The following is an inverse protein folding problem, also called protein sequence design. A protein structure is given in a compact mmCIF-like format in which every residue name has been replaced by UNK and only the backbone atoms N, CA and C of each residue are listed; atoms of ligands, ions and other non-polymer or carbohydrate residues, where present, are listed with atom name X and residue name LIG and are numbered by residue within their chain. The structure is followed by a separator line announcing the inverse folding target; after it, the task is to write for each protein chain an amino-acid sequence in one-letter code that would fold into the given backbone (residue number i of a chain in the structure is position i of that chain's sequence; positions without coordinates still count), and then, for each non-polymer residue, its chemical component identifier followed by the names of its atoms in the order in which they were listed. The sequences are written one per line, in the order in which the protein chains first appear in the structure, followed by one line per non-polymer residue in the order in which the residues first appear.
data_IF_985422782187
#
_entry.id   IF_985422782187
#
_cell.length_a   1.000
_cell.length_b   1.000
_cell.length_c   1.000
_cell.angle_alpha   90.00
_cell.angle_beta   90.00
_cell.angle_gamma   90.00
#
_symmetry.space_group_name_H-M   'P 1'
#
loop_
_entity.id
_entity.type
_entity.pdbx_description
1 polymer ?
#
# COMPACT_ATOMS: atom_id res chain seq x y z
N UNK A 1 -20.52 24.15 63.91
CA UNK A 1 -20.38 23.36 62.18
C UNK A 1 -20.99 24.47 61.57
N UNK A 2 -20.25 25.15 60.48
CA UNK A 2 -20.34 25.31 59.15
C UNK A 2 -19.22 24.92 58.62
N UNK A 3 -19.04 24.75 57.18
CA UNK A 3 -17.68 23.95 56.57
C UNK A 3 -17.30 25.32 56.03
N UNK A 4 -16.01 25.34 55.27
CA UNK A 4 -15.72 25.99 54.78
C UNK A 4 -15.92 26.07 53.05
N UNK A 5 -16.34 27.13 51.95
CA UNK A 5 -16.67 26.76 50.76
C UNK A 5 -15.64 25.55 49.85
N UNK A 6 -16.40 25.96 49.33
CA UNK A 6 -15.60 24.89 47.46
C UNK A 6 -14.81 25.27 46.92
N UNK A 7 -13.60 25.39 46.95
CA UNK A 7 -12.73 25.55 46.13
C UNK A 7 -12.82 25.06 44.38
N UNK A 8 -13.85 25.46 43.73
CA UNK A 8 -14.30 24.90 42.52
C UNK A 8 -12.83 26.21 41.64
N UNK A 9 -11.73 25.98 41.39
CA UNK A 9 -11.07 26.68 40.64
C UNK A 9 -11.38 26.09 39.01
N UNK A 10 -12.48 27.42 38.96
CA UNK A 10 -12.66 27.47 37.28
C UNK A 10 -11.47 28.35 36.72
N UNK A 11 -10.50 27.74 35.64
CA UNK A 11 -9.51 29.03 35.00
C UNK A 11 -9.88 28.54 33.52
N UNK A 12 -10.60 29.18 32.74
CA UNK A 12 -10.65 29.22 31.51
C UNK A 12 -8.71 30.25 31.16
N UNK A 13 -8.82 28.96 30.36
CA UNK A 13 -7.32 29.44 29.60
C UNK A 13 -7.85 29.81 28.28
N UNK A 14 -7.70 30.42 27.83
CA UNK A 14 -8.55 30.71 26.20
C UNK A 14 -7.14 31.16 25.47
N UNK A 15 -7.02 29.92 24.79
CA UNK A 15 -6.41 30.40 23.29
C UNK A 15 -7.09 30.07 22.60
N UNK A 16 -7.81 31.47 21.40
CA UNK A 16 -8.06 30.65 20.35
C UNK A 16 -7.31 30.53 19.18
N UNK A 17 -6.84 29.37 19.13
CA UNK A 17 -6.85 28.32 17.89
C UNK A 17 -7.99 27.67 17.05
N UNK A 18 -8.83 28.02 15.91
CA UNK A 18 -9.52 27.13 15.81
C UNK A 18 -8.92 25.56 15.24
N UNK A 19 -9.22 24.64 16.31
CA UNK A 19 -8.68 23.24 15.90
C UNK A 19 -10.09 22.85 16.07
N UNK A 20 -10.71 22.46 14.82
CA UNK A 20 -11.73 20.91 14.40
C UNK A 20 -11.37 20.30 15.23
N UNK A 21 -12.44 19.63 16.35
CA UNK A 21 -12.17 18.17 16.79
C UNK A 21 -13.18 17.25 16.14
N UNK A 22 -12.24 16.47 15.43
CA UNK A 22 -12.86 15.45 14.82
C UNK A 22 -12.84 13.90 15.69
N UNK A 23 -14.11 13.29 15.65
CA UNK A 23 -14.45 12.73 16.18
C UNK A 23 -14.72 11.44 15.16
N UNK A 24 -14.13 9.96 15.27
CA UNK A 24 -13.69 9.04 14.78
C UNK A 24 -14.75 7.72 15.17
N UNK A 25 -15.44 7.10 14.43
CA UNK A 25 -16.34 5.89 15.01
C UNK A 25 -15.96 5.00 13.83
N UNK A 26 -14.94 4.19 14.80
CA UNK A 26 -14.47 3.12 13.13
C UNK A 26 -14.74 1.67 13.91
N UNK A 27 -15.96 1.34 12.99
CA UNK A 27 -16.32 0.06 13.42
C UNK A 27 -15.61 -0.56 13.00
N UNK A 28 -15.19 -2.07 13.67
CA UNK A 28 -14.49 -3.40 13.94
C UNK A 28 -14.74 -4.84 14.09
N UNK A 29 -14.78 -5.84 13.29
CA UNK A 29 -15.53 -6.85 13.25
C UNK A 29 -14.40 -8.05 14.01
N UNK A 30 -12.97 -7.88 14.11
CA UNK A 30 -12.34 -8.84 14.76
C UNK A 30 -11.14 -7.84 15.81
N UNK A 31 -10.70 -9.07 16.88
CA UNK A 31 -9.78 -8.20 17.29
C UNK A 31 -8.19 -7.40 16.94
N UNK A 32 -8.08 -8.63 15.91
CA UNK A 32 -7.27 -8.41 15.05
C UNK A 32 -7.03 -6.47 13.97
N UNK A 33 -8.43 -6.59 13.99
CA UNK A 33 -9.10 -5.17 13.62
C UNK A 33 -8.96 -4.53 14.20
N UNK A 34 -9.73 -4.59 15.50
CA UNK A 34 -8.94 -3.86 17.02
C UNK A 34 -7.75 -3.26 16.83
N UNK A 35 -7.01 -4.01 16.93
CA UNK A 35 -5.42 -3.74 17.03
C UNK A 35 -4.90 -2.80 15.57
N UNK A 36 -5.04 -3.28 14.67
CA UNK A 36 -5.05 -2.60 13.20
C UNK A 36 -5.77 -1.03 13.23
N UNK A 37 -6.53 -1.00 13.70
CA UNK A 37 -7.57 0.16 13.82
C UNK A 37 -6.24 1.35 14.93
N UNK A 38 -6.24 0.31 16.18
CA UNK A 38 -5.88 1.22 17.21
C UNK A 38 -4.29 1.79 16.80
N UNK A 39 -3.32 0.74 15.84
CA UNK A 39 -1.92 1.60 15.18
C UNK A 39 -2.80 2.40 14.26
N UNK A 40 -3.56 2.15 13.36
CA UNK A 40 -3.69 3.44 12.43
C UNK A 40 -4.66 4.53 12.77
N UNK A 41 -4.96 5.10 13.48
CA UNK A 41 -5.84 5.92 14.50
C UNK A 41 -4.25 7.60 14.89
N UNK A 42 -2.79 6.81 15.84
CA UNK A 42 -2.31 7.30 16.07
C UNK A 42 -1.43 7.92 14.93
N UNK A 43 -1.10 7.14 13.56
CA UNK A 43 -0.79 6.67 12.63
C UNK A 43 -1.15 8.04 11.31
N UNK A 44 -2.08 8.40 11.73
CA UNK A 44 -3.28 8.71 10.13
C UNK A 44 -2.42 10.82 11.06
N UNK A 45 -1.91 10.92 12.05
CA UNK A 45 -1.61 12.17 12.54
C UNK A 45 -0.12 12.62 13.30
N UNK A 46 0.56 11.40 12.59
CA UNK A 46 2.07 11.27 13.19
C UNK A 46 3.07 12.28 11.94
N UNK A 47 3.53 12.97 11.91
CA UNK A 47 4.32 14.38 10.80
C UNK A 47 5.22 13.23 10.23
N UNK A 48 5.94 12.12 10.80
CA UNK A 48 7.23 11.75 10.83
C UNK A 48 6.72 10.26 9.61
N UNK A 49 5.70 10.46 8.76
CA UNK A 49 5.17 9.32 7.91
C UNK A 49 6.66 8.42 7.73
N UNK A 50 6.43 6.86 8.32
CA UNK A 50 6.72 5.51 8.26
C UNK A 50 6.07 4.18 8.22
N UNK A 51 4.94 4.74 8.75
CA UNK A 51 3.94 3.69 9.17
C UNK A 51 2.99 2.57 7.56
N UNK A 52 2.78 3.33 6.73
CA UNK A 52 2.32 2.25 5.62
C UNK A 52 2.91 0.91 5.53
N UNK A 53 4.45 0.91 5.55
CA UNK A 53 5.19 -0.12 5.15
C UNK A 53 5.10 -1.06 6.38
N UNK A 54 5.07 -0.56 7.59
CA UNK A 54 4.78 -1.00 9.14
C UNK A 54 3.29 -2.26 9.11
N UNK A 55 2.76 -0.84 8.36
CA UNK A 55 1.30 -1.55 8.12
C UNK A 55 1.16 -2.84 7.29
N UNK A 56 1.85 -2.76 6.22
CA UNK A 56 1.60 -4.14 5.11
C UNK A 56 2.74 -5.28 5.89
N UNK A 57 4.19 -5.02 6.66
CA UNK A 57 4.64 -5.91 7.01
C UNK A 57 4.13 -6.53 8.03
N UNK A 58 3.30 -5.70 8.94
CA UNK A 58 1.92 -6.36 10.06
C UNK A 58 1.29 -7.17 9.73
N UNK A 59 0.57 -6.64 8.58
CA UNK A 59 -0.41 -7.48 8.01
C UNK A 59 0.04 -8.98 7.41
N UNK A 60 1.16 -8.52 6.70
CA UNK A 60 1.47 -9.70 6.01
C UNK A 60 1.97 -10.91 6.94
N UNK A 61 2.48 -10.10 8.68
CA UNK A 61 2.98 -11.30 9.33
C UNK A 61 1.72 -12.16 9.92
N UNK A 62 0.49 -11.47 9.90
CA UNK A 62 -1.04 -11.59 10.35
C UNK A 62 -1.02 -13.16 9.25
N UNK A 63 -1.01 -12.40 8.09
CA UNK A 63 -1.63 -13.53 6.76
C UNK A 63 -0.64 -14.85 6.95
N UNK A 64 0.63 -14.79 7.52
CA UNK A 64 1.61 -15.74 7.91
C UNK A 64 1.26 -16.71 8.47
N UNK A 65 0.70 -16.48 9.22
CA UNK A 65 0.32 -16.68 10.82
C UNK A 65 -1.37 -17.64 10.60
N UNK A 66 -2.30 -16.69 9.63
CA UNK A 66 -3.58 -17.68 9.68
C UNK A 66 -3.50 -19.11 9.09
N UNK A 67 -2.65 -19.00 8.11
CA UNK A 67 -2.71 -20.08 7.01
C UNK A 67 -1.86 -20.36 5.90
N UNK A 68 -1.81 -21.55 5.49
CA UNK A 68 -1.25 -21.68 3.94
C UNK A 68 -2.46 -20.90 2.56
N UNK A 69 -1.21 -20.22 1.79
CA UNK A 69 -1.69 -19.03 0.83
C UNK A 69 -0.16 -19.32 -0.17
N UNK A 70 -0.89 -19.19 -1.14
CA UNK A 70 0.64 -18.86 -2.32
C UNK A 70 0.57 -16.99 -2.88
N UNK A 71 -0.39 -16.36 -2.63
CA UNK A 71 0.08 -15.04 -2.66
C UNK A 71 -0.68 -14.30 -1.94
N UNK A 72 -0.23 -13.29 -1.66
CA UNK A 72 -0.86 -11.94 -0.60
C UNK A 72 -1.07 -10.67 -1.79
N UNK A 73 -2.10 -9.88 -1.62
CA UNK A 73 -2.55 -9.18 -2.38
C UNK A 73 -2.32 -7.68 -1.72
N UNK A 74 -2.15 -6.66 -1.70
CA UNK A 74 -3.23 -5.58 -0.84
C UNK A 74 -3.86 -4.58 -1.98
N UNK A 75 -4.66 -4.24 -1.17
CA UNK A 75 -6.06 -3.57 -1.84
C UNK A 75 -5.96 -2.05 -0.62
N UNK A 76 -6.84 -1.07 -1.42
CA UNK A 76 -7.38 -0.11 -0.48
C UNK A 76 -9.04 -0.05 -0.44
N UNK A 77 -9.90 0.67 0.16
CA UNK A 77 -11.37 0.25 -0.42
C UNK A 77 -12.15 1.47 -1.72
N UNK A 78 -10.88 1.89 -2.25
CA UNK A 78 -11.08 1.97 -4.06
C UNK A 78 -10.60 1.07 -4.63
N UNK A 79 -10.53 0.52 -4.43
CA UNK A 79 -10.00 -0.96 -5.24
C UNK A 79 -11.12 -1.93 -6.05
N UNK A 80 -11.11 -2.33 -7.22
CA UNK A 80 -12.60 -3.30 -7.65
C UNK A 80 -12.02 -4.12 -8.50
N UNK A 81 -12.29 -5.41 -8.70
CA UNK A 81 -11.76 -6.66 -9.38
C UNK A 81 -12.42 -5.96 -10.92
N UNK A 82 -11.38 -6.63 -11.96
CA UNK A 82 -11.48 -6.52 -13.38
C UNK A 82 -11.60 -8.02 -13.66
N UNK A 83 -11.41 -9.23 -13.12
CA UNK A 83 -11.65 -10.21 -13.56
C UNK A 83 -12.11 -10.92 -11.82
N UNK A 84 -12.61 -12.48 -12.98
CA UNK A 84 -13.36 -13.01 -11.61
C UNK A 84 -12.09 -14.39 -11.28
N UNK A 85 -12.33 -14.28 -9.84
CA UNK A 85 -11.81 -15.36 -9.11
C UNK A 85 -10.77 -16.24 -9.92
N UNK A 86 -11.95 -17.14 -10.19
CA UNK A 86 -10.97 -17.93 -11.05
C UNK A 86 -10.29 -17.48 -12.63
N UNK A 87 -10.29 -16.23 -13.27
CA UNK A 87 -9.44 -15.77 -14.29
C UNK A 87 -8.25 -15.41 -13.33
N UNK A 88 -8.65 -14.72 -12.12
CA UNK A 88 -7.42 -14.19 -10.72
C UNK A 88 -6.66 -15.61 -11.03
N UNK A 89 -6.79 -16.68 -10.86
CA UNK A 89 -5.97 -17.69 -10.29
C UNK A 89 -5.35 -18.50 -11.45
N UNK A 90 -5.89 -18.47 -12.76
CA UNK A 90 -5.45 -19.21 -13.93
C UNK A 90 -4.23 -18.09 -13.64
N UNK A 91 -4.49 -16.86 -14.07
CA UNK A 91 -3.09 -15.97 -14.25
C UNK A 91 -2.15 -15.63 -13.22
N UNK A 92 -2.45 -16.12 -11.37
CA UNK A 92 -1.33 -16.35 -11.26
C UNK A 92 -0.58 -17.35 -11.36
N UNK A 93 -1.72 -18.48 -11.66
CA UNK A 93 -1.13 -19.83 -12.06
C UNK A 93 0.06 -19.96 -13.04
N UNK A 94 0.08 -18.80 -14.45
CA UNK A 94 0.56 -18.65 -15.55
C UNK A 94 1.83 -18.29 -15.13
N UNK A 95 1.84 -17.44 -13.68
CA UNK A 95 3.23 -16.90 -13.32
C UNK A 95 3.69 -16.60 -11.88
N UNK A 96 3.27 -18.59 -11.56
CA UNK A 96 4.00 -18.89 -10.80
C UNK A 96 5.38 -18.64 -9.98
N UNK A 97 5.08 -18.10 -8.83
CA UNK A 97 6.87 -17.99 -8.24
C UNK A 97 6.82 -16.56 -8.78
N UNK A 98 6.32 -15.40 -9.54
CA UNK A 98 6.54 -14.30 -10.03
C UNK A 98 5.85 -13.40 -8.76
N UNK A 99 6.89 -11.97 -8.19
CA UNK A 99 5.88 -11.35 -7.55
C UNK A 99 5.95 -10.01 -8.39
N UNK A 100 4.42 -9.25 -8.10
CA UNK A 100 4.33 -8.00 -9.10
C UNK A 100 4.11 -6.72 -7.56
N UNK A 101 4.91 -5.54 -7.99
CA UNK A 101 5.61 -4.55 -7.43
C UNK A 101 5.31 -3.45 -7.77
N UNK A 102 4.75 -3.11 -9.21
CA UNK A 102 5.23 -2.17 -10.18
C UNK A 102 3.90 -1.50 -10.70
N UNK A 103 4.11 -0.25 -11.25
CA UNK A 103 2.85 0.01 -12.43
C UNK A 103 3.76 0.00 -13.80
N UNK A 104 3.62 -1.26 -14.14
CA UNK A 104 3.87 -1.45 -15.50
C UNK A 104 4.96 -1.53 -16.02
N UNK A 105 5.77 -2.08 -17.02
CA UNK A 105 7.33 -2.70 -17.27
C UNK A 105 7.99 -3.63 -16.49
N UNK A 106 9.24 -4.10 -17.21
CA UNK A 106 9.69 -5.15 -17.18
C UNK A 106 10.65 -5.37 -15.87
N UNK A 107 10.79 -4.27 -14.56
CA UNK A 107 11.47 -4.26 -13.63
C UNK A 107 10.96 -3.08 -12.93
N UNK A 108 10.79 -2.79 -10.97
CA UNK A 108 10.87 -1.55 -10.66
C UNK A 108 11.48 -0.17 -11.28
N UNK A 109 11.17 1.16 -11.44
CA UNK A 109 11.72 1.94 -12.00
C UNK A 109 12.48 2.12 -11.78
N UNK A 110 13.78 2.35 -12.45
CA UNK A 110 15.13 3.18 -11.81
C UNK A 110 14.88 4.86 -11.62
N UNK A 111 16.27 5.41 -11.12
CA UNK A 111 16.36 6.68 -11.34
C UNK A 111 16.16 7.48 -12.01
N UNK A 112 17.08 7.20 -13.45
CA UNK A 112 16.88 7.29 -14.67
C UNK A 112 15.88 7.10 -15.63
N UNK A 113 14.86 6.15 -15.12
CA UNK A 113 13.26 5.93 -15.55
C UNK A 113 12.05 6.29 -14.82
N UNK A 114 12.51 6.66 -13.26
CA UNK A 114 11.58 7.59 -12.66
C UNK A 114 12.00 8.98 -12.97
N UNK A 115 10.85 9.91 -12.57
CA UNK A 115 10.57 11.33 -12.64
C UNK A 115 11.69 11.52 -11.16
N UNK A 116 12.24 12.79 -11.65
CA UNK A 116 13.16 12.96 -10.57
C UNK A 116 12.51 13.57 -9.14
N UNK A 117 11.42 14.08 -9.05
CA UNK A 117 10.70 14.27 -7.71
C UNK A 117 10.48 13.24 -6.81
N UNK A 118 10.29 11.67 -7.95
CA UNK A 118 10.49 10.96 -6.76
C UNK A 118 11.93 9.97 -6.47
N UNK A 119 13.06 10.07 -7.54
CA UNK A 119 13.79 9.98 -7.02
C UNK A 119 14.98 10.43 -6.06
N UNK A 120 14.51 11.43 -5.92
CA UNK A 120 14.79 12.56 -4.89
C UNK A 120 14.68 12.20 -3.46
N UNK A 121 13.39 11.47 -3.48
CA UNK A 121 12.94 10.83 -1.87
C UNK A 121 13.90 9.68 -1.62
N UNK A 122 14.01 8.83 -2.68
CA UNK A 122 15.41 7.96 -2.05
C UNK A 122 16.61 8.33 -1.89
N UNK A 123 16.84 9.36 -2.66
CA UNK A 123 18.29 10.24 -2.40
C UNK A 123 18.84 10.46 -0.65
N UNK A 124 17.85 10.65 -0.15
CA UNK A 124 18.30 10.91 1.11
C UNK A 124 18.32 9.90 2.06
N UNK A 125 18.00 8.60 1.42
CA UNK A 125 18.63 7.45 2.78
C UNK A 125 20.56 7.47 1.75
N UNK A 126 21.13 7.57 3.10
CA UNK A 126 22.86 8.25 2.75
C UNK A 126 23.35 6.60 2.69
N UNK A 127 23.23 6.23 3.18
CA UNK A 127 24.05 4.40 3.61
C UNK A 127 22.77 3.24 3.34
N UNK A 128 23.22 2.35 2.50
CA UNK A 128 22.79 1.28 1.91
C UNK A 128 23.34 0.10 2.61
N UNK A 129 22.66 -1.07 3.40
CA UNK A 129 23.56 -1.74 3.60
C UNK A 129 23.89 -2.97 2.85
N UNK A 130 24.62 -3.35 3.49
CA UNK A 130 25.82 -4.55 2.03
C UNK A 130 24.94 -5.22 1.56
N UNK A 131 25.13 -5.64 0.31
CA UNK A 131 24.48 -6.21 -0.84
C UNK A 131 22.97 -5.40 -1.61
N UNK A 132 22.78 -4.12 -1.17
CA UNK A 132 21.94 -3.03 -1.90
C UNK A 132 22.69 -2.48 -3.11
N UNK A 133 22.99 -3.22 -4.66
CA UNK A 133 23.18 -2.97 -5.53
C UNK A 133 22.57 -1.67 -6.09
N UNK A 134 21.59 -2.11 -6.09
CA UNK A 134 19.63 -0.91 -7.11
C UNK A 134 19.12 -0.51 -5.64
N UNK A 135 19.54 0.68 -5.21
CA UNK A 135 18.47 1.74 -4.02
C UNK A 135 17.80 2.03 -4.45
N UNK A 136 17.71 2.28 -6.06
CA UNK A 136 17.08 3.55 -6.57
C UNK A 136 15.65 2.90 -6.95
N UNK A 137 15.00 1.51 -6.76
CA UNK A 137 14.04 1.22 -7.21
C UNK A 137 12.79 1.79 -6.74
N UNK A 138 11.98 2.08 -7.48
CA UNK A 138 10.90 3.05 -7.11
C UNK A 138 9.42 1.98 -7.61
N UNK A 139 7.98 1.89 -7.75
CA UNK A 139 7.08 1.33 -8.25
C UNK A 139 5.76 2.34 -7.64
N UNK A 140 4.49 1.57 -7.45
CA UNK A 140 3.79 1.52 -6.62
C UNK A 140 3.19 0.52 -5.52
N UNK A 141 2.69 1.47 -4.81
CA UNK A 141 2.72 0.91 -3.26
C UNK A 141 1.71 -0.77 -3.32
N UNK A 142 0.92 -0.73 -4.54
CA UNK A 142 0.76 -2.13 -4.95
C UNK A 142 0.94 -3.26 -5.24
N UNK A 143 0.72 -4.61 -4.60
CA UNK A 143 1.64 -5.47 -4.86
C UNK A 143 1.15 -7.00 -4.50
N UNK A 144 1.44 -7.57 -5.29
CA UNK A 144 0.59 -9.14 -5.38
C UNK A 144 2.25 -9.61 -5.30
N UNK A 145 2.34 -10.38 -4.08
CA UNK A 145 3.99 -10.97 -3.53
C UNK A 145 3.41 -12.53 -3.18
N UNK A 146 4.10 -13.18 -3.65
CA UNK A 146 4.63 -14.68 -3.40
C UNK A 146 4.77 -14.84 -1.87
N UNK A 147 4.40 -16.15 -1.26
CA UNK A 147 4.24 -16.37 0.19
C UNK A 147 5.70 -16.31 0.38
N UNK A 148 6.48 -17.02 -0.34
CA UNK A 148 8.27 -16.95 -0.16
C UNK A 148 9.35 -15.92 -0.07
N UNK A 149 8.49 -15.06 -0.91
CA UNK A 149 9.19 -13.77 -0.56
C UNK A 149 8.62 -12.37 0.91
N UNK A 150 7.33 -13.04 0.74
CA UNK A 150 6.80 -12.62 2.27
C UNK A 150 7.62 -13.48 3.39
N UNK A 151 7.77 -14.14 3.41
CA UNK A 151 8.45 -15.17 4.53
C UNK A 151 9.99 -14.60 4.28
N UNK A 152 10.87 -14.13 3.16
CA UNK A 152 11.84 -13.57 3.16
C UNK A 152 11.84 -12.28 3.80
N UNK A 153 11.08 -11.28 3.04
CA UNK A 153 10.89 -9.65 3.40
C UNK A 153 11.07 -9.92 5.50
N UNK A 154 10.14 -10.77 6.09
CA UNK A 154 9.72 -10.84 7.38
C UNK A 154 10.73 -11.39 8.15
N UNK A 155 11.74 -12.11 7.85
CA UNK A 155 12.71 -12.75 8.48
C UNK A 155 13.88 -12.14 7.82
N UNK A 156 14.53 -12.17 6.62
CA UNK A 156 15.76 -11.78 6.50
C UNK A 156 16.38 -10.89 7.14
N UNK A 157 17.77 -11.34 7.91
CA UNK A 157 18.66 -9.59 8.00
C UNK A 157 18.26 -9.14 6.45
N UNK A 158 19.22 -8.93 5.47
CA UNK A 158 18.91 -8.44 4.15
C UNK A 158 17.39 -7.04 4.55
N UNK A 159 16.44 -7.80 4.22
CA UNK A 159 15.20 -7.24 4.61
C UNK A 159 15.34 -5.86 5.67
N UNK A 160 15.42 -6.16 6.93
CA UNK A 160 15.62 -6.24 7.78
C UNK A 160 16.30 -4.76 8.26
N UNK A 161 17.46 -4.85 7.74
CA UNK A 161 18.50 -3.70 7.35
C UNK A 161 18.04 -2.56 6.46
N UNK A 162 17.79 -3.29 5.34
CA UNK A 162 17.10 -1.80 4.06
C UNK A 162 16.03 -1.40 4.95
N UNK A 163 15.03 -2.02 5.87
CA UNK A 163 13.87 -0.89 6.34
C UNK A 163 14.90 -0.09 7.54
N UNK A 164 15.84 -0.78 8.22
CA UNK A 164 16.38 0.41 8.96
C UNK A 164 16.68 1.16 8.56
N UNK A 165 17.70 1.32 7.51
CA UNK A 165 18.16 2.07 6.96
C UNK A 165 17.40 3.56 6.03
N UNK A 166 16.16 2.78 5.21
CA UNK A 166 15.16 3.62 5.19
C UNK A 166 14.88 4.66 6.52
N UNK A 167 14.51 3.86 7.42
CA UNK A 167 14.08 4.06 8.47
C UNK A 167 15.21 5.64 9.24
N UNK A 168 16.37 4.83 9.34
CA UNK A 168 17.43 6.40 9.72
C UNK A 168 17.17 7.28 9.27
N UNK A 169 16.81 7.32 8.15
CA UNK A 169 17.14 8.54 7.22
C UNK A 169 16.31 9.68 6.54
N UNK A 170 14.55 8.86 6.81
CA UNK A 170 13.70 9.28 7.14
C UNK A 170 13.12 9.31 5.48
N UNK A 171 13.53 8.39 4.48
CA UNK A 171 13.15 7.91 3.49
C UNK A 171 11.56 8.38 3.13
N UNK A 172 11.21 9.13 1.86
CA UNK A 172 9.81 9.80 1.73
C UNK A 172 9.06 8.35 1.00
N UNK A 173 7.95 8.30 1.25
CA UNK A 173 7.07 7.32 0.80
C UNK A 173 8.04 5.81 0.34
N UNK A 174 7.78 5.33 1.88
CA UNK A 174 8.58 4.16 1.58
C UNK A 174 7.69 2.76 1.16
N UNK A 175 6.54 3.49 0.68
CA UNK A 175 5.56 2.25 0.24
C UNK A 175 5.79 2.11 -1.22
N UNK A 176 6.65 3.15 -1.79
CA UNK A 176 6.16 2.93 -2.77
C UNK A 176 8.14 2.43 -3.66
N UNK A 177 8.88 1.87 -2.57
CA UNK A 177 10.17 1.67 -2.98
C UNK A 177 11.02 0.57 -1.79
N UNK A 178 10.33 -0.03 -0.78
CA UNK A 178 10.75 -0.74 0.00
C UNK A 178 10.61 -2.40 -0.41
N UNK A 179 9.47 -2.58 -1.05
CA UNK A 179 9.28 -3.94 -1.52
C UNK A 179 10.47 -4.21 -3.08
N UNK A 180 10.28 -2.39 -3.58
CA UNK A 180 11.04 -3.05 -4.82
C UNK A 180 12.23 -3.11 -4.62
N UNK A 181 13.14 -2.45 -3.51
CA UNK A 181 14.54 -2.53 -3.13
C UNK A 181 14.48 -3.69 -2.58
N UNK A 182 13.82 -4.44 -1.94
CA UNK A 182 14.34 -5.76 -1.30
C UNK A 182 13.90 -6.94 -2.25
N UNK A 183 13.28 -6.80 -3.19
CA UNK A 183 13.24 -7.30 -4.09
C UNK A 183 14.28 -7.85 -5.15
N UNK A 184 14.34 -6.44 -5.88
CA UNK A 184 15.62 -6.30 -6.68
C UNK A 184 16.81 -6.67 -6.55
N UNK A 185 17.23 -6.90 -4.86
CA UNK A 185 18.17 -7.01 -4.09
C UNK A 185 18.48 -8.27 -4.09
N UNK A 186 17.45 -9.72 -4.29
CA UNK A 186 17.32 -10.37 -3.46
C UNK A 186 16.93 -11.64 -4.72
N UNK A 187 17.43 -12.89 -4.48
CA UNK A 187 16.90 -14.12 -5.12
C UNK A 187 15.21 -14.03 -5.91
N UNK A 188 14.27 -13.33 -5.32
CA UNK A 188 13.34 -12.91 -5.42
C UNK A 188 12.86 -12.02 -6.77
N UNK A 189 13.90 -11.42 -7.08
CA UNK A 189 14.25 -10.78 -8.40
C UNK A 189 13.19 -10.63 -9.57
N UNK A 190 12.73 -12.35 -9.82
CA UNK A 190 11.79 -12.82 -11.29
C UNK A 190 11.13 -11.48 -11.66
N UNK A 191 10.67 -10.86 -12.55
CA UNK A 191 9.89 -10.08 -13.47
C UNK A 191 9.22 -10.52 -14.52
N UNK A 192 8.13 -9.76 -14.48
CA UNK A 192 6.76 -9.99 -15.87
C UNK A 192 6.72 -8.77 -16.63
N UNK A 193 6.69 -8.98 -17.42
CA UNK A 193 6.12 -7.60 -18.61
C UNK A 193 5.31 -7.60 -18.24
N UNK A 194 4.25 -6.33 -18.39
CA UNK A 194 2.94 -5.60 -18.88
C UNK A 194 3.09 -4.72 -19.25
N UNK A 195 1.84 -4.04 -20.27
CA UNK A 195 2.28 -2.63 -21.20
C UNK A 195 0.82 -2.23 -20.47
N UNK A 196 1.93 -1.23 -20.11
CA UNK A 196 0.34 0.11 -19.47
C UNK A 196 -0.79 0.12 -20.59
N UNK A 197 -1.92 0.50 -19.81
CA UNK A 197 -2.71 1.10 -20.67
C UNK A 197 -2.30 2.89 -20.51
N UNK A 198 -2.79 3.67 -21.11
CA UNK A 198 -2.31 4.87 -21.52
C UNK A 198 -2.55 5.57 -20.23
N UNK A 199 -1.04 6.11 -19.82
CA UNK A 199 -1.22 7.38 -18.48
C UNK A 199 -2.30 8.41 -19.10
N UNK A 200 -3.28 8.54 -17.54
CA UNK A 200 -3.74 9.51 -17.24
C UNK A 200 -2.98 10.56 -16.69
N UNK A 201 -2.93 11.61 -16.47
CA UNK A 201 -2.37 12.50 -15.27
C UNK A 201 -3.58 12.42 -13.96
N UNK A 202 -3.29 12.42 -12.72
CA UNK A 202 -3.40 12.05 -11.52
C UNK A 202 -4.34 11.31 -11.23
N UNK A 203 -4.85 10.89 -10.29
CA UNK A 203 -5.68 9.93 -9.81
C UNK A 203 -7.39 10.42 -9.84
N UNK A 204 -7.83 10.42 -10.70
CA UNK A 204 -8.91 10.69 -11.40
C UNK A 204 -9.54 9.02 -10.75
N UNK A 205 -11.41 9.29 -10.44
CA UNK A 205 -12.03 8.08 -9.96
C UNK A 205 -12.80 7.94 -11.31
N UNK A 206 -12.56 6.57 -11.61
CA UNK A 206 -13.23 6.05 -13.18
C UNK A 206 -14.37 6.00 -13.01
N UNK A 207 -15.00 6.47 -14.21
CA UNK A 207 -16.24 6.35 -14.38
C UNK A 207 -16.80 5.43 -15.28
N UNK A 208 -18.21 5.15 -16.35
CA UNK A 208 -18.51 4.17 -17.23
C UNK A 208 -18.05 4.63 -18.46
N UNK A 209 -17.29 5.58 -18.60
CA UNK A 209 -16.96 5.99 -19.93
C UNK A 209 -15.27 5.27 -20.57
N UNK A 210 -14.81 4.73 -18.78
CA UNK A 210 -13.77 4.14 -18.81
C UNK A 210 -13.98 2.42 -19.14
N UNK A 211 -15.25 1.75 -18.81
CA UNK A 211 -15.41 0.81 -19.00
C UNK A 211 -14.16 -0.23 -19.83
N UNK A 212 -14.56 0.48 -21.36
CA UNK A 212 -13.91 -0.04 -22.62
C UNK A 212 -12.21 -1.14 -22.45
N UNK A 213 -11.69 0.63 -21.54
CA UNK A 213 -9.93 0.42 -21.55
C UNK A 213 -10.16 0.04 -20.47
N UNK A 214 -10.61 -0.64 -19.24
CA UNK A 214 -10.21 -1.10 -18.18
C UNK A 214 -10.26 -2.53 -18.44
N UNK A 215 -11.26 -2.66 -19.36
CA UNK A 215 -11.42 -4.61 -19.53
C UNK A 215 -10.66 -5.21 -20.48
N UNK A 216 -10.25 -4.06 -21.52
CA UNK A 216 -9.32 -4.61 -22.46
C UNK A 216 -8.06 -4.51 -22.15
N UNK A 217 -7.56 -4.22 -20.51
CA UNK A 217 -6.10 -4.23 -19.87
C UNK A 217 -5.92 -5.38 -19.37
N UNK A 218 -4.54 -5.01 -19.29
CA UNK A 218 -3.72 -6.88 -18.23
C UNK A 218 -3.92 -6.43 -17.07
N UNK A 219 -4.71 -5.63 -16.21
CA UNK A 219 -4.64 -5.65 -15.17
C UNK A 219 -5.50 -6.97 -14.60
N UNK A 220 -5.84 -6.99 -13.32
CA UNK A 220 -6.64 -7.59 -12.39
C UNK A 220 -7.35 -6.68 -11.93
N UNK A 221 -7.49 -5.72 -11.07
CA UNK A 221 -8.14 -4.83 -10.25
C UNK A 221 -7.88 -3.63 -10.91
N UNK A 222 -8.44 -2.62 -10.46
CA UNK A 222 -8.26 -1.02 -10.90
C UNK A 222 -8.88 -0.10 -9.60
N UNK A 223 -8.50 1.03 -9.52
CA UNK A 223 -8.20 1.82 -8.93
C UNK A 223 -8.51 3.45 -9.73
N UNK A 224 -8.56 4.47 -9.23
CA UNK A 224 -9.82 4.71 -7.97
C UNK A 224 -10.74 4.73 -8.34
N UNK A 225 -11.64 4.59 -7.45
CA UNK A 225 -13.46 3.99 -7.55
C UNK A 225 -14.24 4.85 -6.86
N UNK A 226 -14.97 5.67 -6.85
CA UNK A 226 -15.88 6.25 -5.70
C UNK A 226 -17.67 6.50 -6.20
N UNK A 227 -18.08 5.47 -5.26
CA UNK A 227 -19.75 5.70 -5.45
C UNK A 227 -20.22 6.85 -6.41
N UNK A 228 -20.20 7.69 -5.85
CA UNK A 228 -20.74 8.84 -6.74
C UNK A 228 -20.42 9.02 -8.18
N UNK A 229 -19.00 8.60 -8.55
CA UNK A 229 -18.45 8.44 -10.35
C UNK A 229 -18.43 7.23 -10.60
N UNK A 230 -18.65 6.23 -10.03
CA UNK A 230 -18.20 4.75 -10.39
C UNK A 230 -19.62 4.30 -10.43
N UNK A 231 -20.62 4.61 -10.05
CA UNK A 231 -21.99 4.29 -9.62
C UNK A 231 -22.18 3.34 -10.68
N UNK A 232 -22.62 3.33 -11.87
CA UNK A 232 -23.02 2.55 -13.01
C UNK A 232 -21.63 1.60 -13.39
N UNK A 233 -20.37 1.92 -13.33
CA UNK A 233 -19.39 1.48 -13.82
C UNK A 233 -19.41 0.24 -12.73
N UNK A 234 -19.67 -0.08 -11.74
CA UNK A 234 -19.88 -1.25 -10.38
C UNK A 234 -20.73 -1.80 -11.33
N UNK A 235 -21.64 -1.74 -11.87
CA UNK A 235 -23.05 -2.88 -12.56
C UNK A 235 -22.22 -3.07 -13.94
N UNK A 236 -21.36 -2.65 -14.55
CA UNK A 236 -21.14 -3.13 -15.22
C UNK A 236 -19.50 -3.59 -15.33
N UNK A 237 -18.87 -3.62 -14.24
CA UNK A 237 -17.92 -4.18 -13.88
C UNK A 237 -18.64 -6.16 -13.75
N UNK A 238 -19.64 -5.96 -12.67
CA UNK A 238 -20.06 -7.16 -12.06
C UNK A 238 -20.75 -8.15 -13.22
N UNK A 239 -21.33 -7.51 -14.26
CA UNK A 239 -21.81 -7.91 -15.16
C UNK A 239 -20.84 -8.64 -16.01
N UNK A 240 -19.73 -8.30 -16.59
CA UNK A 240 -18.55 -8.31 -17.08
C UNK A 240 -18.06 -9.60 -16.59
N UNK A 241 -17.33 -9.48 -14.94
CA UNK A 241 -17.07 -10.62 -14.14
C UNK A 241 -17.71 -11.67 -13.95
N UNK A 242 -18.82 -11.59 -14.15
CA UNK A 242 -19.86 -12.61 -13.89
C UNK A 242 -20.01 -13.61 -15.36
N UNK A 243 -19.42 -13.05 -16.44
CA UNK A 243 -19.18 -14.09 -17.48
C UNK A 243 -18.02 -14.41 -18.15
N UNK A 244 -17.34 -14.55 -17.02
CA UNK A 244 -15.82 -15.08 -17.18
C UNK A 244 -15.50 -15.91 -16.79
#
# INVERSE_FOLDING_TARGET
MLMPPLSRRLLPLIFLTITLRLAYLILVHSHDSVLAAQRLLPAIYHPDFYYVIVNELDGLQELLAFGPWDYAINLSGDSYPLVSQARLVERLAYWRGANFVVDGGERPERANEVPAFKAERLAVVKSWPTGVTQPDQFGSQWFVLTREFVEYALTSAFARNVLVAMAADKAQIPDESYFQVVLMNSPFNITVSQRKPGARPLPCFFGPKDFEALVESDCVFTRKMHPEVSGDLYAMLDQHISTQ
#
